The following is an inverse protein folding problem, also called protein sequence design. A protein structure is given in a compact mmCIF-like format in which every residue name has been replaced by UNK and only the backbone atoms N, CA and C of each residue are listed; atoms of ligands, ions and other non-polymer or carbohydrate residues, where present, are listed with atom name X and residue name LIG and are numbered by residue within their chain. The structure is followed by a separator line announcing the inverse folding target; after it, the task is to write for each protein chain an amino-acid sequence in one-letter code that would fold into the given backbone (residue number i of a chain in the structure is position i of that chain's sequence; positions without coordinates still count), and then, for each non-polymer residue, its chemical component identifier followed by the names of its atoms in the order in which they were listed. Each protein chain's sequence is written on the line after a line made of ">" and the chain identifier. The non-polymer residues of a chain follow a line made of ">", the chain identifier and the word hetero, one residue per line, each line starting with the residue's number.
data_IF_333720505232
#
_entry.id   IF_333720505232
#
_cell.length_a   1.000
_cell.length_b   1.000
_cell.length_c   1.000
_cell.angle_alpha   90.00
_cell.angle_beta   90.00
_cell.angle_gamma   90.00
#
_symmetry.space_group_name_H-M   'P 1'
#
loop_
_entity.id
_entity.type
_entity.pdbx_description
1 polymer ?
#
# COMPACT_ATOMS: atom_id res chain seq x y z
N UNK A 1 -34.54 15.50 52.54
CA UNK A 1 -34.26 16.60 50.76
C UNK A 1 -33.78 15.52 50.15
N UNK A 2 -33.66 14.96 49.32
CA UNK A 2 -32.42 14.30 48.20
C UNK A 2 -32.38 14.89 47.09
N UNK A 3 -30.96 15.60 47.60
CA UNK A 3 -30.00 16.57 45.97
C UNK A 3 -30.00 15.50 45.03
N UNK A 4 -30.93 15.28 43.97
CA UNK A 4 -31.20 14.35 42.81
C UNK A 4 -29.32 14.92 42.05
N UNK A 5 -28.60 14.75 42.08
CA UNK A 5 -27.51 14.84 41.30
C UNK A 5 -27.70 13.95 39.42
N UNK A 6 -27.55 15.17 38.60
CA UNK A 6 -27.46 15.07 37.42
C UNK A 6 -26.66 14.68 36.85
N UNK A 7 -26.39 13.48 36.06
CA UNK A 7 -25.30 13.22 35.25
C UNK A 7 -24.86 14.25 34.25
N UNK A 8 -23.63 14.84 34.67
CA UNK A 8 -23.24 15.80 33.06
C UNK A 8 -22.86 14.82 32.32
N UNK A 9 -23.43 15.42 30.88
CA UNK A 9 -22.92 14.48 29.57
C UNK A 9 -21.84 14.70 29.22
N UNK A 10 -20.96 13.55 29.85
CA UNK A 10 -19.34 13.68 28.94
C UNK A 10 -19.29 13.92 27.69
N UNK A 11 -18.71 15.79 27.63
CA UNK A 11 -19.57 15.64 26.29
C UNK A 11 -17.92 14.90 25.80
N UNK A 12 -17.68 13.91 24.75
CA UNK A 12 -16.63 13.05 24.08
C UNK A 12 -17.42 13.46 23.10
N UNK A 13 -15.89 14.78 22.63
CA UNK A 13 -15.70 14.71 21.05
C UNK A 13 -15.16 13.90 20.72
N UNK A 14 -15.78 13.42 19.19
CA UNK A 14 -15.91 12.39 18.20
C UNK A 14 -14.35 12.24 18.10
N UNK A 15 -13.17 11.55 18.65
CA UNK A 15 -12.52 11.38 18.40
C UNK A 15 -11.87 11.07 16.10
N UNK A 16 -11.03 12.19 15.60
CA UNK A 16 -11.22 11.97 14.63
C UNK A 16 -10.77 10.65 14.15
N UNK A 17 -11.59 9.46 13.76
CA UNK A 17 -11.45 8.17 13.53
C UNK A 17 -11.56 8.41 11.86
N UNK A 18 -10.64 8.29 10.93
CA UNK A 18 -10.79 7.69 9.81
C UNK A 18 -10.43 8.27 8.79
N UNK A 19 -9.13 8.94 8.50
CA UNK A 19 -8.69 9.02 7.27
C UNK A 19 -7.52 9.17 7.05
N UNK A 20 -6.65 9.64 8.11
CA UNK A 20 -5.63 9.48 7.56
C UNK A 20 -4.59 8.13 8.65
N UNK A 21 -4.85 7.44 9.40
CA UNK A 21 -4.90 6.32 9.54
C UNK A 21 -5.30 4.86 8.31
N UNK A 22 -6.35 5.41 7.66
CA UNK A 22 -6.46 4.14 6.41
C UNK A 22 -5.11 4.06 5.69
N UNK A 23 -4.68 6.05 5.28
CA UNK A 23 -4.10 6.35 4.02
C UNK A 23 -2.34 5.74 4.06
N UNK A 24 -2.40 6.03 5.79
CA UNK A 24 -1.09 4.89 6.07
C UNK A 24 -1.01 3.63 6.03
N UNK A 25 -1.88 3.04 6.36
CA UNK A 25 -2.36 1.75 6.10
C UNK A 25 -1.87 1.31 4.93
N UNK A 26 -2.70 1.80 3.73
CA UNK A 26 -2.37 2.11 2.45
C UNK A 26 -1.20 1.64 1.88
N UNK A 27 -0.73 2.62 2.07
CA UNK A 27 0.85 3.25 2.08
C UNK A 27 2.02 1.59 2.26
N UNK A 28 1.58 1.37 3.12
CA UNK A 28 1.90 0.43 3.69
C UNK A 28 1.92 -0.79 3.15
N UNK A 29 0.86 -1.29 2.99
CA UNK A 29 0.11 -2.45 1.67
C UNK A 29 0.64 -2.55 0.65
N UNK A 30 0.87 -1.08 0.23
CA UNK A 30 1.49 -1.27 -1.71
C UNK A 30 2.91 -1.21 -1.68
N UNK A 31 3.60 -0.49 -0.68
CA UNK A 31 4.61 -0.74 -0.49
C UNK A 31 5.46 -2.64 -0.15
N UNK A 32 4.46 -2.98 0.53
CA UNK A 32 4.49 -4.79 0.60
C UNK A 32 4.68 -5.34 -0.64
N UNK A 33 3.23 -4.49 -1.36
CA UNK A 33 3.52 -5.44 -2.88
C UNK A 33 4.36 -5.05 -3.32
N UNK A 34 4.71 -3.87 -3.97
CA UNK A 34 5.88 -3.32 -4.77
C UNK A 34 7.07 -4.11 -4.18
N UNK A 35 7.33 -4.75 -3.53
CA UNK A 35 8.85 -5.23 -2.62
C UNK A 35 8.16 -6.97 -2.73
N UNK A 36 7.07 -7.81 -2.97
CA UNK A 36 6.93 -8.87 -3.89
C UNK A 36 6.67 -9.21 -4.71
N UNK A 37 6.59 -8.04 -5.91
CA UNK A 37 6.47 -8.15 -6.86
C UNK A 37 7.63 -7.68 -7.65
N UNK A 38 8.78 -7.04 -7.16
CA UNK A 38 9.99 -6.95 -7.57
C UNK A 38 10.87 -8.29 -7.17
N UNK A 39 10.58 -8.91 -6.22
CA UNK A 39 11.35 -9.84 -5.99
C UNK A 39 10.73 -11.35 -7.04
N UNK A 40 9.52 -11.49 -7.40
CA UNK A 40 8.83 -12.20 -8.59
C UNK A 40 9.35 -12.02 -9.76
N UNK A 41 9.67 -10.18 -10.08
CA UNK A 41 10.37 -10.04 -11.42
C UNK A 41 11.60 -10.75 -11.40
N UNK A 42 12.33 -10.40 -10.50
CA UNK A 42 13.66 -11.14 -10.38
C UNK A 42 13.85 -12.64 -10.27
N UNK A 43 12.93 -13.39 -10.02
CA UNK A 43 12.64 -14.77 -9.98
C UNK A 43 12.10 -15.05 -11.71
N UNK A 44 11.41 -14.28 -12.21
CA UNK A 44 10.85 -14.98 -13.48
C UNK A 44 11.81 -14.30 -14.37
N UNK A 45 12.59 -13.52 -13.90
CA UNK A 45 13.79 -13.57 -14.86
C UNK A 45 14.49 -14.18 -15.41
N UNK A 46 15.27 -14.78 -14.14
CA UNK A 46 15.78 -16.51 -13.83
C UNK A 46 15.40 -17.19 -14.57
N UNK A 47 14.14 -17.67 -14.36
CA UNK A 47 13.73 -18.72 -15.06
C UNK A 47 13.54 -18.16 -16.36
N UNK A 48 13.13 -16.99 -17.05
CA UNK A 48 13.25 -16.72 -18.63
C UNK A 48 14.43 -17.22 -19.09
N UNK A 49 15.80 -16.58 -18.31
CA UNK A 49 16.52 -17.21 -18.86
C UNK A 49 17.52 -18.32 -18.95
N UNK A 50 16.67 -19.15 -17.73
CA UNK A 50 17.19 -20.91 -17.75
C UNK A 50 16.71 -21.41 -19.27
N UNK A 51 15.38 -21.09 -19.21
CA UNK A 51 14.34 -21.70 -20.48
C UNK A 51 15.09 -21.33 -22.04
N UNK A 52 15.48 -20.52 -22.20
CA UNK A 52 15.63 -19.20 -23.31
C UNK A 52 16.52 -20.53 -24.10
N UNK A 53 17.45 -20.82 -23.80
CA UNK A 53 18.20 -22.22 -24.65
C UNK A 53 17.85 -23.33 -25.33
N UNK A 54 16.87 -23.74 -24.16
CA UNK A 54 16.13 -25.35 -24.42
C UNK A 54 14.48 -25.36 -24.69
N UNK A 55 13.45 -24.06 -24.11
CA UNK A 55 12.32 -24.18 -24.04
C UNK A 55 12.22 -22.54 -24.41
N UNK A 56 12.10 -22.12 -25.67
CA UNK A 56 12.05 -20.83 -25.83
C UNK A 56 10.80 -20.51 -25.34
N UNK A 57 9.92 -20.55 -25.76
CA UNK A 57 8.40 -20.74 -25.70
C UNK A 57 8.06 -20.30 -24.49
N UNK A 58 8.46 -21.47 -23.40
CA UNK A 58 8.83 -21.16 -21.83
C UNK A 58 9.61 -19.95 -21.05
N UNK A 59 10.70 -20.02 -21.65
CA UNK A 59 11.47 -18.87 -21.83
C UNK A 59 10.38 -17.26 -21.62
N UNK A 60 10.00 -17.33 -22.85
CA UNK A 60 9.09 -16.49 -23.60
C UNK A 60 7.77 -16.09 -22.49
N UNK A 61 7.27 -17.04 -22.24
CA UNK A 61 6.18 -16.96 -20.86
C UNK A 61 6.55 -16.47 -19.55
N UNK A 62 7.04 -17.13 -19.07
CA UNK A 62 8.10 -16.06 -17.79
C UNK A 62 8.61 -14.79 -17.88
N UNK A 63 9.35 -14.60 -19.26
CA UNK A 63 9.68 -12.57 -19.93
C UNK A 63 8.45 -12.07 -19.56
N UNK A 64 7.15 -12.93 -19.91
CA UNK A 64 5.78 -11.90 -19.97
C UNK A 64 5.57 -11.91 -18.73
N UNK A 65 5.88 -12.54 -18.16
CA UNK A 65 4.95 -12.64 -16.24
C UNK A 65 5.76 -11.61 -16.13
N UNK A 66 6.99 -11.33 -15.58
CA UNK A 66 8.14 -10.67 -15.54
C UNK A 66 7.70 -9.26 -15.70
N UNK A 67 7.47 -8.85 -16.73
CA UNK A 67 6.95 -7.51 -17.38
C UNK A 67 6.10 -7.03 -16.79
N UNK A 68 5.02 -8.03 -16.59
CA UNK A 68 3.69 -7.59 -15.62
C UNK A 68 4.14 -7.72 -14.53
N UNK A 69 5.00 -8.22 -13.70
CA UNK A 69 5.14 -7.61 -12.54
C UNK A 69 5.85 -6.72 -12.53
N UNK A 70 6.97 -6.53 -12.85
CA UNK A 70 7.61 -4.94 -12.90
C UNK A 70 6.50 -4.08 -13.54
N UNK A 71 5.81 -3.71 -14.07
CA UNK A 71 4.64 -2.95 -14.47
C UNK A 71 4.12 -3.25 -13.24
N UNK A 72 3.46 -3.98 -12.79
CA UNK A 72 2.53 -3.74 -11.48
C UNK A 72 3.18 -3.20 -9.91
N UNK A 73 4.29 -3.74 -10.06
CA UNK A 73 5.38 -3.09 -8.54
C UNK A 73 5.45 -1.46 -8.98
N UNK A 74 5.82 -0.82 -10.27
CA UNK A 74 5.88 0.66 -10.79
C UNK A 74 4.40 1.23 -10.57
N UNK A 75 3.48 0.50 -11.19
CA UNK A 75 2.02 1.02 -10.40
C UNK A 75 1.86 1.23 -8.70
N UNK A 76 2.37 -0.05 -8.07
CA UNK A 76 1.96 0.25 -6.68
C UNK A 76 2.44 1.00 -5.74
N UNK A 77 3.88 1.55 -6.48
CA UNK A 77 5.08 2.61 -6.10
C UNK A 77 4.17 4.12 -6.37
N UNK A 78 3.94 4.54 -7.65
CA UNK A 78 3.06 5.34 -8.06
C UNK A 78 1.66 5.91 -7.12
N UNK A 79 1.02 4.63 -7.07
CA UNK A 79 -0.35 4.72 -6.06
C UNK A 79 0.45 5.19 -4.55
N UNK A 80 1.47 4.54 -3.97
CA UNK A 80 1.69 4.93 -2.68
C UNK A 80 2.31 6.39 -2.53
N UNK A 81 2.97 7.01 -3.80
CA UNK A 81 3.28 8.17 -3.29
C UNK A 81 2.07 9.25 -3.56
N UNK A 82 1.23 8.60 -4.26
CA UNK A 82 -0.02 9.41 -4.48
C UNK A 82 -0.47 9.51 -2.98
N UNK A 83 -1.08 8.25 -2.28
CA UNK A 83 -1.23 8.09 -1.36
C UNK A 83 -0.35 9.04 0.10
N UNK A 84 0.93 9.18 -0.15
CA UNK A 84 1.86 9.77 0.61
C UNK A 84 1.49 11.16 1.13
N UNK A 85 1.12 11.41 -0.34
CA UNK A 85 0.85 12.70 -0.86
C UNK A 85 -0.29 13.67 -0.54
N UNK A 86 -1.77 12.76 -0.17
CA UNK A 86 -2.46 13.32 0.31
C UNK A 86 -2.14 12.97 2.07
N UNK A 87 -1.65 12.46 2.10
CA UNK A 87 -1.57 12.18 4.09
C UNK A 87 -0.78 13.12 4.60
N UNK A 88 -0.43 14.27 3.68
CA UNK A 88 0.66 15.76 3.96
C UNK A 88 -0.28 16.27 4.35
N UNK A 89 -0.89 17.16 3.32
CA UNK A 89 -1.80 18.12 4.23
C UNK A 89 -2.87 17.91 5.38
N UNK A 90 -3.17 16.41 6.11
CA UNK A 90 -4.13 16.20 6.76
C UNK A 90 -3.24 16.04 7.94
N UNK A 91 -1.66 15.96 7.99
CA UNK A 91 -0.47 16.25 9.47
C UNK A 91 -0.65 17.33 9.53
N UNK A 92 -0.46 18.44 8.22
CA UNK A 92 0.09 20.04 8.96
C UNK A 92 -1.55 20.67 9.71
N UNK A 93 -2.73 20.02 9.23
CA UNK A 93 -4.53 20.78 9.98
C UNK A 93 -4.00 19.98 11.11
N UNK A 94 -3.36 18.79 11.82
CA UNK A 94 -2.88 18.75 13.17
C UNK A 94 -2.48 18.65 13.98
N UNK A 95 -1.16 19.94 13.35
CA UNK A 95 -0.27 20.37 14.39
C UNK A 95 -0.79 21.34 14.35
N UNK A 96 -1.95 22.15 14.37
CA UNK A 96 -2.59 23.63 14.65
C UNK A 96 -3.51 23.63 15.79
#
# INVERSE_FOLDING_TARGET
>A
MNEMRTPKAQNRKPAKIGAVEPMAQLSDMLMTQALTLDGMFAELVGHAASNLPQYPLTGERFARLALRAQSNCSASLVAMAKAQKALRPAQDDAAE
#
